data_IF_731442408008
#
_entry.id   IF_731442408008
#
_cell.length_a   1.000
_cell.length_b   1.000
_cell.length_c   1.000
_cell.angle_alpha   90.00
_cell.angle_beta   90.00
_cell.angle_gamma   90.00
#
_symmetry.space_group_name_H-M   'P 1'
#
loop_
_entity.id
_entity.type
_entity.pdbx_description
1 polymer ?
#
# COMPACT_ATOMS: atom_id res chain seq x y z
N UNK A 1 -3.86 44.60 -43.30
CA UNK A 1 -5.46 45.20 -42.75
C UNK A 1 -5.27 44.71 -41.20
N UNK A 2 -4.94 45.68 -39.83
CA UNK A 2 -5.05 45.25 -38.73
C UNK A 2 -6.45 45.91 -38.27
N UNK A 3 -7.37 45.44 -37.96
CA UNK A 3 -8.76 45.86 -37.13
C UNK A 3 -8.40 45.98 -35.95
N UNK A 4 -8.43 47.44 -35.32
CA UNK A 4 -8.79 47.80 -34.26
C UNK A 4 -9.80 47.38 -33.03
N UNK A 5 -9.49 46.81 -32.25
CA UNK A 5 -10.59 46.66 -31.18
C UNK A 5 -10.67 47.92 -30.69
N UNK A 6 -11.38 48.54 -30.39
CA UNK A 6 -11.95 49.49 -29.78
C UNK A 6 -12.63 49.06 -28.31
N UNK A 7 -11.79 49.44 -27.69
CA UNK A 7 -12.69 49.37 -25.97
C UNK A 7 -13.11 50.37 -25.69
N UNK A 8 -14.73 50.14 -25.19
CA UNK A 8 -15.60 50.85 -24.64
C UNK A 8 -15.19 50.77 -23.25
N UNK A 9 -14.95 52.11 -23.05
CA UNK A 9 -14.88 52.97 -21.55
C UNK A 9 -15.89 53.13 -20.97
N UNK A 10 -17.24 52.41 -20.18
CA UNK A 10 -18.32 53.09 -19.78
C UNK A 10 -17.80 53.93 -18.40
N UNK A 11 -17.73 54.94 -18.44
CA UNK A 11 -17.84 55.94 -17.46
C UNK A 11 -19.39 55.56 -16.50
N UNK A 12 -19.56 55.46 -15.46
CA UNK A 12 -20.70 55.52 -15.06
C UNK A 12 -20.27 55.46 -13.12
N UNK A 13 -20.24 56.23 -12.52
CA UNK A 13 -19.97 56.50 -11.06
C UNK A 13 -21.39 56.09 -10.03
N UNK A 14 -21.20 56.16 -8.67
CA UNK A 14 -22.09 55.52 -7.92
C UNK A 14 -21.57 54.93 -7.03
N UNK A 15 -21.18 55.43 -5.32
CA UNK A 15 -20.48 54.35 -4.57
C UNK A 15 -21.32 53.19 -3.72
N UNK A 16 -21.41 51.98 -3.80
CA UNK A 16 -21.75 51.78 -2.96
C UNK A 16 -20.86 50.95 -2.31
N UNK A 17 -20.37 50.57 -1.14
CA UNK A 17 -19.05 49.74 -0.14
C UNK A 17 -20.14 48.82 -0.16
N UNK A 18 -20.53 47.78 -0.99
CA UNK A 18 -21.19 46.41 -1.12
C UNK A 18 -19.65 45.31 -0.62
N UNK A 19 -19.49 44.79 0.32
CA UNK A 19 -18.96 43.86 0.63
C UNK A 19 -18.89 42.53 0.22
N UNK A 20 -18.87 42.24 -0.91
CA UNK A 20 -18.84 41.41 -2.11
C UNK A 20 -18.03 40.03 -1.23
N UNK A 21 -18.96 39.45 -0.43
CA UNK A 21 -17.69 38.57 -0.33
C UNK A 21 -17.55 37.75 -1.04
N UNK A 22 -16.03 37.07 -1.30
CA UNK A 22 -15.52 36.24 -2.17
C UNK A 22 -16.39 35.14 -2.39
N UNK A 23 -16.10 34.74 -3.66
CA UNK A 23 -16.76 33.37 -4.09
C UNK A 23 -16.37 32.54 -3.26
N UNK A 24 -16.72 31.58 -2.76
CA UNK A 24 -16.30 30.31 -2.06
C UNK A 24 -15.23 29.51 -2.62
N UNK A 25 -14.08 29.06 -2.06
CA UNK A 25 -12.71 28.06 -2.29
C UNK A 25 -13.32 27.10 -1.76
N UNK A 26 -13.05 26.12 -3.28
CA UNK A 26 -13.06 24.71 -2.99
C UNK A 26 -11.58 24.26 -3.03
N UNK A 27 -10.70 23.51 -2.06
CA UNK A 27 -9.78 22.82 -2.25
C UNK A 27 -10.37 21.76 -2.93
N UNK A 28 -8.68 21.20 -3.85
CA UNK A 28 -9.16 20.11 -5.10
C UNK A 28 -8.91 18.82 -4.14
N UNK A 29 -9.52 17.86 -4.43
CA UNK A 29 -9.42 16.47 -3.69
C UNK A 29 -7.88 15.97 -4.33
N UNK A 30 -7.36 15.61 -3.24
CA UNK A 30 -6.26 15.21 -2.79
C UNK A 30 -6.07 13.78 -2.15
N UNK A 31 -6.92 12.95 -2.09
CA UNK A 31 -7.16 11.61 -1.94
C UNK A 31 -7.42 10.62 -2.55
N UNK A 32 -6.88 9.58 -3.02
CA UNK A 32 -6.35 8.12 -3.77
C UNK A 32 -6.92 7.29 -2.81
N UNK A 33 -7.38 6.09 -3.28
CA UNK A 33 -7.56 5.24 -2.57
C UNK A 33 -6.89 3.92 -2.80
N UNK A 34 -6.35 3.73 -1.15
CA UNK A 34 -4.95 3.51 -0.87
C UNK A 34 -5.12 1.46 -1.00
N UNK A 35 -5.39 0.62 -1.89
CA UNK A 35 -5.30 -0.69 -1.74
C UNK A 35 -4.31 -1.56 -2.74
N UNK A 36 -4.21 -3.07 -2.23
CA UNK A 36 -2.68 -3.30 -2.89
C UNK A 36 -2.68 -4.62 -3.42
N UNK A 37 -1.79 -4.59 -5.02
CA UNK A 37 -2.01 -5.64 -5.46
C UNK A 37 -0.51 -6.57 -5.51
N UNK A 38 -0.57 -7.61 -4.83
CA UNK A 38 0.03 -8.41 -4.21
C UNK A 38 0.43 -9.39 -5.90
N UNK A 39 2.15 -9.39 -6.65
CA UNK A 39 2.16 -9.94 -7.73
C UNK A 39 3.32 -11.22 -7.04
N UNK A 40 3.23 -12.52 -7.85
CA UNK A 40 4.50 -13.28 -7.65
C UNK A 40 4.91 -13.48 -9.33
N UNK A 41 6.30 -13.03 -9.64
CA UNK A 41 6.80 -13.15 -10.91
C UNK A 41 7.78 -14.34 -11.14
N UNK A 42 7.66 -15.76 -11.26
CA UNK A 42 8.77 -16.79 -11.88
C UNK A 42 9.63 -16.20 -12.55
N UNK A 43 10.91 -16.39 -12.08
CA UNK A 43 11.83 -15.73 -13.04
C UNK A 43 12.68 -16.68 -13.50
N UNK A 44 13.10 -17.83 -12.98
CA UNK A 44 13.82 -18.84 -13.52
C UNK A 44 13.38 -20.62 -12.32
N UNK A 45 13.32 -21.58 -13.31
CA UNK A 45 13.26 -22.85 -13.19
C UNK A 45 14.81 -23.24 -12.76
N UNK A 46 15.19 -23.18 -11.62
CA UNK A 46 16.31 -23.54 -10.83
C UNK A 46 16.91 -22.56 -10.35
N UNK A 47 18.34 -22.41 -9.45
CA UNK A 47 18.65 -21.38 -8.86
C UNK A 47 19.36 -20.71 -9.40
N UNK A 48 19.36 -19.06 -9.06
CA UNK A 48 20.01 -18.00 -9.82
C UNK A 48 20.96 -17.73 -8.92
N UNK A 49 22.16 -16.80 -9.34
CA UNK A 49 23.17 -16.20 -8.85
C UNK A 49 22.84 -14.94 -7.86
N UNK A 50 21.45 -14.31 -8.29
CA UNK A 50 20.55 -13.21 -7.71
C UNK A 50 20.84 -12.04 -9.26
N UNK A 51 20.64 -10.79 -8.24
CA UNK A 51 20.31 -9.58 -8.88
C UNK A 51 21.53 -8.75 -9.28
N UNK A 52 21.73 -8.14 -10.84
CA UNK A 52 22.77 -7.67 -11.17
C UNK A 52 23.50 -6.53 -9.85
N UNK A 53 22.82 -5.80 -9.44
CA UNK A 53 23.12 -4.62 -8.99
C UNK A 53 23.30 -4.91 -7.57
N UNK A 54 22.81 -5.53 -6.85
CA UNK A 54 23.65 -6.20 -5.48
C UNK A 54 24.97 -6.98 -5.72
N UNK A 55 24.44 -7.56 -6.30
CA UNK A 55 26.49 -8.24 -6.30
C UNK A 55 27.48 -7.11 -7.03
N UNK A 56 27.46 -6.39 -7.69
CA UNK A 56 28.24 -5.14 -7.93
C UNK A 56 28.00 -4.25 -7.14
N UNK A 57 27.85 -4.08 -5.72
CA UNK A 57 27.69 -3.40 -5.01
C UNK A 57 27.84 -3.94 -3.69
N UNK A 58 28.49 -5.27 -3.16
CA UNK A 58 28.88 -6.38 -2.26
C UNK A 58 27.56 -6.46 -1.64
N UNK A 59 26.23 -6.42 -1.82
CA UNK A 59 25.45 -6.53 -0.92
C UNK A 59 25.00 -7.65 -0.92
N UNK A 60 24.85 -8.20 1.15
CA UNK A 60 24.57 -9.59 1.50
C UNK A 60 22.70 -10.10 0.97
N UNK A 61 22.96 -11.11 0.49
CA UNK A 61 20.92 -11.91 0.46
C UNK A 61 20.61 -11.54 1.31
N UNK A 62 19.24 -11.36 1.61
CA UNK A 62 18.54 -11.52 2.72
C UNK A 62 18.30 -9.85 3.51
N UNK A 63 19.37 -9.08 3.04
CA UNK A 63 19.02 -7.80 4.16
C UNK A 63 18.64 -6.66 2.95
N UNK A 64 17.94 -5.56 3.74
CA UNK A 64 17.30 -4.47 3.52
C UNK A 64 18.31 -3.79 2.17
N UNK A 65 19.47 -3.71 2.11
CA UNK A 65 20.19 -3.31 1.38
C UNK A 65 20.29 -4.06 0.20
N UNK A 66 20.30 -5.30 0.08
CA UNK A 66 20.40 -5.83 -1.26
C UNK A 66 19.14 -6.04 -1.61
N UNK A 67 17.65 -6.14 -1.01
CA UNK A 67 16.00 -5.25 -1.85
C UNK A 67 16.39 -4.13 -2.51
N UNK A 68 17.05 -3.33 -1.41
CA UNK A 68 16.91 -2.03 -2.59
C UNK A 68 18.06 -1.50 -3.47
N UNK A 69 19.26 -2.15 -3.73
CA UNK A 69 20.10 -2.90 -4.47
C UNK A 69 19.43 -3.19 -5.80
N UNK A 70 18.32 -4.42 -5.22
CA UNK A 70 17.69 -5.16 -6.37
C UNK A 70 16.77 -4.57 -7.18
N UNK A 71 16.05 -3.21 -6.48
CA UNK A 71 14.95 -2.28 -7.15
C UNK A 71 15.26 -1.92 -8.23
N UNK A 72 17.08 -1.31 -8.32
CA UNK A 72 17.42 -1.02 -9.57
C UNK A 72 17.73 -1.81 -10.85
N UNK A 73 17.10 -3.43 -10.76
CA UNK A 73 17.16 -4.02 -11.65
C UNK A 73 15.65 -4.71 -11.75
N UNK A 74 14.87 -4.17 -11.26
CA UNK A 74 13.67 -4.45 -11.37
C UNK A 74 12.73 -3.22 -12.11
N UNK A 75 12.41 -3.38 -12.96
CA UNK A 75 11.85 -2.23 -14.30
C UNK A 75 10.11 -2.86 -13.90
N UNK A 76 9.41 -1.56 -14.10
CA UNK A 76 7.97 -1.16 -13.84
C UNK A 76 7.68 -0.10 -15.69
N UNK A 77 6.93 -0.31 -16.41
CA UNK A 77 7.23 -0.18 -17.63
C UNK A 77 8.17 0.81 -17.81
N UNK A 78 9.23 0.03 -18.15
CA UNK A 78 10.79 0.20 -18.80
C UNK A 78 11.73 1.15 -17.64
N UNK A 79 11.00 1.42 -16.58
CA UNK A 79 12.09 2.46 -15.37
C UNK A 79 11.74 1.53 -14.16
N UNK A 80 12.81 1.60 -14.23
CA UNK A 80 13.77 0.55 -12.36
C UNK A 80 13.02 1.90 -11.36
N UNK A 81 12.73 0.49 -10.13
CA UNK A 81 11.93 1.06 -9.03
C UNK A 81 13.04 1.98 -8.55
N UNK A 82 14.19 2.34 -8.23
CA UNK A 82 15.37 2.31 -8.13
C UNK A 82 15.79 3.29 -8.84
N UNK A 83 16.09 4.81 -8.46
CA UNK A 83 17.43 4.95 -9.05
C UNK A 83 18.80 4.29 -9.26
N UNK A 84 19.21 4.17 -10.50
CA UNK A 84 20.95 3.48 -10.45
C UNK A 84 21.90 4.01 -10.16
N UNK A 85 21.80 5.40 -9.06
CA UNK A 85 22.59 6.09 -9.35
C UNK A 85 22.21 6.02 -7.46
N UNK A 86 20.82 5.76 -6.80
CA UNK A 86 20.98 5.87 -5.48
C UNK A 86 21.87 5.30 -4.63
N UNK A 87 21.67 5.88 -3.57
CA UNK A 87 22.71 4.52 -2.50
C UNK A 87 21.62 3.60 -1.84
N UNK A 88 21.81 2.02 -2.45
CA UNK A 88 21.24 1.03 -1.90
C UNK A 88 21.32 0.57 0.08
N UNK A 89 21.63 1.36 0.83
CA UNK A 89 21.96 1.44 1.84
C UNK A 89 21.09 2.00 2.76
N UNK A 90 20.51 3.11 2.00
CA UNK A 90 20.07 4.38 2.66
C UNK A 90 19.15 4.95 1.49
N UNK A 91 18.50 4.48 0.84
CA UNK A 91 17.94 5.58 -0.02
C UNK A 91 16.69 6.57 0.17
N UNK A 92 16.72 7.47 -0.27
CA UNK A 92 15.94 8.78 0.10
C UNK A 92 14.62 8.44 -0.71
N UNK A 93 13.43 8.90 -0.31
CA UNK A 93 12.06 8.91 -1.25
C UNK A 93 12.84 9.81 -2.37
N UNK A 94 13.06 10.82 -2.77
CA UNK A 94 13.50 11.29 -4.63
C UNK A 94 14.28 10.18 -5.19
N UNK A 95 14.68 9.14 -4.47
CA UNK A 95 15.88 8.22 -5.03
C UNK A 95 14.84 6.92 -6.15
N UNK A 96 13.59 7.23 -5.52
CA UNK A 96 12.45 6.00 -6.19
C UNK A 96 11.99 6.73 -7.05
N UNK A 97 11.61 5.95 -8.23
CA UNK A 97 11.29 6.42 -9.41
C UNK A 97 9.51 5.74 -9.76
N UNK A 98 9.41 4.52 -8.37
CA UNK A 98 8.31 3.97 -8.28
C UNK A 98 7.86 4.08 -6.89
N UNK A 99 7.16 4.64 -5.80
CA UNK A 99 6.81 4.64 -4.40
C UNK A 99 5.69 3.41 -4.05
N UNK A 100 6.19 3.17 -2.63
CA UNK A 100 5.28 2.47 -1.96
C UNK A 100 5.80 0.67 -2.81
N UNK A 101 6.41 -0.14 -3.71
CA UNK A 101 6.82 -0.81 -4.07
C UNK A 101 7.32 -1.67 -2.89
N UNK A 102 7.02 -3.10 -1.94
CA UNK A 102 7.14 -4.16 -1.50
C UNK A 102 7.88 -5.45 -2.27
N UNK A 103 9.09 -5.39 -1.93
CA UNK A 103 9.64 -6.57 -2.81
C UNK A 103 10.03 -7.47 -1.51
N UNK A 104 9.88 -8.81 -2.21
CA UNK A 104 10.73 -10.07 -1.56
C UNK A 104 10.99 -11.26 -2.53
N UNK A 105 12.00 -11.69 -2.37
CA UNK A 105 12.59 -12.38 -3.39
C UNK A 105 13.33 -13.95 -2.79
N UNK A 106 13.04 -15.02 -3.65
CA UNK A 106 13.72 -16.17 -3.44
C UNK A 106 14.72 -17.09 -4.80
N UNK A 107 16.12 -16.99 -4.17
CA UNK A 107 16.49 -17.28 -5.37
C UNK A 107 16.61 -18.47 -6.10
N UNK A 108 15.66 -19.91 -5.55
CA UNK A 108 15.48 -21.01 -6.12
C UNK A 108 16.53 -21.75 -5.53
N UNK A 109 16.93 -21.68 -4.01
CA UNK A 109 17.58 -22.87 -3.56
C UNK A 109 16.79 -23.58 -3.22
N UNK A 110 17.45 -25.13 -2.68
CA UNK A 110 16.89 -25.75 -2.29
C UNK A 110 17.42 -26.62 -0.44
N UNK A 111 17.04 -26.15 0.33
CA UNK A 111 16.10 -25.64 0.74
C UNK A 111 15.75 -24.19 0.44
N UNK A 112 14.16 -24.05 0.51
CA UNK A 112 13.96 -22.72 0.18
C UNK A 112 12.85 -22.39 1.39
N UNK A 113 12.84 -21.28 1.72
CA UNK A 113 11.73 -20.38 2.88
C UNK A 113 10.58 -19.90 2.17
N UNK A 114 9.38 -20.46 2.62
CA UNK A 114 8.14 -19.27 2.02
C UNK A 114 8.07 -18.37 1.83
N UNK A 115 7.52 -17.72 0.59
CA UNK A 115 7.51 -16.64 0.50
C UNK A 115 6.57 -16.26 1.45
N UNK A 116 6.70 -14.58 2.10
CA UNK A 116 5.53 -14.13 3.41
C UNK A 116 4.83 -13.27 2.55
N UNK A 117 3.28 -12.81 3.10
CA UNK A 117 2.65 -12.21 3.00
C UNK A 117 1.92 -12.65 1.34
N UNK A 118 1.71 -13.73 1.33
CA UNK A 118 1.07 -14.18 -0.13
C UNK A 118 0.12 -14.97 0.39
N UNK A 119 -1.06 -14.98 0.23
CA UNK A 119 -2.56 -15.09 0.42
C UNK A 119 -2.64 -16.52 -0.57
N UNK A 120 -2.50 -17.76 0.19
CA UNK A 120 -3.00 -18.66 -0.54
C UNK A 120 -5.17 -19.13 -1.06
N UNK A 121 -5.23 -18.47 0.32
CA UNK A 121 -7.01 -17.92 0.31
C UNK A 121 -7.30 -16.95 1.00
N UNK A 122 -8.61 -16.45 0.80
CA UNK A 122 -9.02 -15.22 0.99
C UNK A 122 -10.62 -15.37 0.85
N UNK A 123 -11.28 -15.32 2.27
CA UNK A 123 -12.44 -15.29 2.41
C UNK A 123 -12.88 -13.98 3.06
N UNK A 124 -13.85 -13.63 1.88
CA UNK A 124 -14.71 -11.91 2.02
C UNK A 124 -15.61 -11.84 2.84
N UNK A 125 -15.82 -11.14 3.76
CA UNK A 125 -17.32 -11.30 4.88
C UNK A 125 -17.62 -9.38 4.14
N UNK A 126 -18.56 -8.76 3.91
CA UNK A 126 -19.23 -8.13 3.82
C UNK A 126 -19.73 -7.34 5.28
N UNK A 127 -19.53 -5.69 5.70
CA UNK A 127 -19.95 -5.44 7.26
C UNK A 127 -20.78 -3.92 6.75
N UNK A 128 -20.11 -2.66 6.17
CA UNK A 128 -21.27 -2.16 5.44
C UNK A 128 -21.55 -0.98 6.54
N UNK A 129 -21.01 -1.20 7.82
CA UNK A 129 -21.50 0.16 9.03
C UNK A 129 -20.87 1.12 8.89
N UNK A 130 -21.78 2.10 9.48
CA UNK A 130 -20.92 3.43 9.84
C UNK A 130 -20.45 3.15 11.46
N UNK A 131 -19.05 3.16 11.99
CA UNK A 131 -18.79 3.40 12.53
C UNK A 131 -18.39 5.12 13.86
N UNK A 132 -19.10 5.10 14.75
CA UNK A 132 -19.08 6.63 15.41
C UNK A 132 -18.38 6.60 16.42
N UNK A 133 -17.59 7.23 17.24
CA UNK A 133 -17.19 7.05 17.98
C UNK A 133 -17.96 7.06 19.60
N UNK A 134 -17.64 6.34 19.94
CA UNK A 134 -18.36 5.83 21.85
C UNK A 134 -19.10 4.33 21.01
N UNK A 135 -19.00 4.17 19.41
CA UNK A 135 -19.94 3.05 19.19
C UNK A 135 -19.08 1.97 18.37
N UNK A 136 -17.79 1.39 18.82
CA UNK A 136 -17.18 0.65 18.31
C UNK A 136 -17.69 -0.90 18.13
N UNK A 137 -17.24 -0.94 16.54
CA UNK A 137 -18.07 -2.43 15.54
C UNK A 137 -17.02 -3.65 16.10
N UNK A 138 -17.45 -4.64 16.67
CA UNK A 138 -16.86 -6.39 16.89
C UNK A 138 -17.03 -6.94 15.85
N UNK A 139 -16.46 -7.92 15.31
CA UNK A 139 -16.42 -8.90 14.20
C UNK A 139 -15.65 -10.18 15.12
N UNK A 140 -16.41 -11.47 14.90
CA UNK A 140 -15.63 -12.53 15.59
C UNK A 140 -15.18 -12.85 14.06
N UNK A 141 -13.76 -13.43 14.30
CA UNK A 141 -13.51 -14.14 12.95
C UNK A 141 -13.77 -15.84 12.85
N UNK A 142 -13.82 -16.21 11.53
CA UNK A 142 -13.90 -18.14 12.06
C UNK A 142 -13.03 -18.45 12.62
N UNK A 143 -13.51 -19.71 13.05
CA UNK A 143 -12.49 -20.29 14.60
C UNK A 143 -11.86 -21.53 14.03
N UNK A 144 -10.55 -20.46 13.00
CA UNK A 144 -9.78 -21.16 12.16
C UNK A 144 -8.71 -21.06 12.22
N UNK A 145 -7.51 -22.12 13.22
CA UNK A 145 -6.22 -21.87 13.76
C UNK A 145 -5.11 -21.73 12.51
N UNK A 146 -5.84 -21.73 10.97
CA UNK A 146 -4.81 -21.12 10.32
C UNK A 146 -5.10 -20.24 9.64
N UNK A 147 -5.62 -19.28 9.93
CA UNK A 147 -5.44 -17.68 10.06
C UNK A 147 -4.46 -17.13 10.21
N UNK A 148 -3.34 -17.28 9.24
CA UNK A 148 -2.35 -16.09 9.34
C UNK A 148 -2.58 -14.27 9.35
N UNK A 149 -3.34 -13.85 8.67
CA UNK A 149 -4.24 -12.46 8.69
C UNK A 149 -5.49 -12.18 8.24
N UNK A 150 -5.43 -10.91 9.13
CA UNK A 150 -7.42 -10.29 8.47
C UNK A 150 -6.77 -8.57 7.92
N UNK A 151 -7.71 -9.06 6.70
CA UNK A 151 -7.46 -7.53 5.84
C UNK A 151 -8.84 -7.01 6.64
N UNK A 152 -8.48 -5.82 6.95
CA UNK A 152 -9.77 -4.36 7.13
C UNK A 152 -9.77 -3.60 6.19
N UNK A 153 -10.99 -3.12 5.91
CA UNK A 153 -11.36 -2.52 4.54
C UNK A 153 -11.58 -0.97 5.11
N UNK A 154 -11.45 -0.06 5.51
CA UNK A 154 -12.56 0.92 5.63
C UNK A 154 -12.88 2.04 4.26
N UNK A 155 -14.23 2.95 4.17
CA UNK A 155 -14.26 3.58 3.04
C UNK A 155 -14.71 4.78 4.08
N UNK A 156 -13.81 6.17 3.67
CA UNK A 156 -14.38 7.83 4.28
C UNK A 156 -15.31 8.22 2.62
N UNK A 157 -16.87 7.98 2.73
CA UNK A 157 -17.71 8.53 1.84
C UNK A 157 -17.35 9.79 1.54
N UNK A 158 -17.16 10.60 2.36
CA UNK A 158 -16.89 12.22 2.10
C UNK A 158 -15.65 12.64 3.37
N UNK A 159 -14.36 13.81 3.07
CA UNK A 159 -13.92 13.88 4.11
C UNK A 159 -13.48 15.54 3.63
N UNK A 160 -14.14 16.51 4.40
CA UNK A 160 -14.44 18.07 4.24
C UNK A 160 -14.88 18.64 5.24
N UNK A 161 -14.42 19.88 5.37
CA UNK A 161 -15.17 21.40 6.56
C UNK A 161 -16.02 22.14 5.67
N UNK A 162 -17.07 22.57 5.58
CA UNK A 162 -17.63 23.35 4.56
C UNK A 162 -17.78 24.47 5.97
N UNK A 163 -16.83 25.60 5.73
CA UNK A 163 -16.48 26.94 6.27
C UNK A 163 -17.91 28.10 6.56
N UNK A 164 -17.85 28.53 7.37
CA UNK A 164 -18.64 30.05 7.97
C UNK A 164 -19.01 30.82 6.67
N UNK A 165 -17.92 30.92 5.86
CA UNK A 165 -18.08 31.63 4.43
C UNK A 165 -18.06 31.08 3.20
N UNK A 166 -18.18 29.60 3.66
CA UNK A 166 -18.86 28.53 2.43
C UNK A 166 -17.43 28.16 2.29
N UNK A 167 -16.37 28.11 2.23
CA UNK A 167 -15.54 27.82 1.50
C UNK A 167 -15.19 26.12 2.23
N UNK A 168 -14.49 25.39 1.29
CA UNK A 168 -14.58 23.93 1.35
C UNK A 168 -12.85 23.34 1.66
N UNK A 169 -12.39 22.85 2.83
CA UNK A 169 -11.41 22.67 2.94
C UNK A 169 -10.85 20.87 3.85
N UNK A 170 -10.21 20.07 3.49
CA UNK A 170 -10.13 18.63 4.10
C UNK A 170 -9.86 19.03 5.51
N UNK A 171 -10.36 17.60 6.01
CA UNK A 171 -11.01 17.32 6.86
C UNK A 171 -9.63 15.73 7.51
N UNK A 172 -9.97 15.75 8.59
CA UNK A 172 -9.32 14.05 9.11
C UNK A 172 -10.38 13.37 9.53
N UNK A 173 -9.98 12.13 9.81
CA UNK A 173 -10.79 10.95 10.32
C UNK A 173 -9.91 9.84 11.24
N UNK A 174 -9.64 9.59 12.31
CA UNK A 174 -8.86 8.89 13.20
C UNK A 174 -9.31 7.93 13.69
N UNK A 175 -9.04 6.52 13.90
CA UNK A 175 -9.52 5.54 14.57
C UNK A 175 -8.34 4.74 14.68
N UNK A 176 -8.42 3.12 15.44
CA UNK A 176 -7.75 2.28 15.71
C UNK A 176 -8.52 0.94 15.42
N UNK A 177 -7.67 0.16 15.21
CA UNK A 177 -8.39 -1.51 14.71
C UNK A 177 -7.84 -2.18 15.83
N UNK A 178 -8.43 -2.83 16.62
CA UNK A 178 -8.29 -3.69 17.96
C UNK A 178 -8.38 -5.17 17.29
N UNK A 179 -7.38 -5.79 18.14
CA UNK A 179 -7.41 -7.30 18.35
C UNK A 179 -8.11 -7.76 19.89
N UNK A 180 -9.03 -9.04 20.02
CA UNK A 180 -9.00 -9.63 21.18
C UNK A 180 -8.61 -11.07 20.68
N UNK A 181 -8.02 -11.93 21.66
CA UNK A 181 -7.54 -13.10 20.87
C UNK A 181 -8.16 -13.94 22.63
N UNK A 182 -9.09 -14.97 22.23
CA UNK A 182 -9.44 -16.21 23.52
C UNK A 182 -10.02 -15.15 24.29
N UNK A 183 -11.03 -14.44 23.79
CA UNK A 183 -12.13 -14.18 25.13
C UNK A 183 -11.58 -12.37 26.19
N UNK A 184 -9.88 -12.46 25.72
CA UNK A 184 -8.88 -11.57 26.31
C UNK A 184 -9.72 -10.04 26.88
N UNK A 185 -8.53 -9.24 27.01
CA UNK A 185 -8.92 -7.49 26.26
C UNK A 185 -8.89 -7.38 25.09
N UNK A 186 -9.53 -6.25 24.46
CA UNK A 186 -9.20 -6.06 22.93
C UNK A 186 -7.75 -5.05 23.53
N UNK A 187 -6.66 -5.18 22.41
CA UNK A 187 -5.64 -4.39 22.40
C UNK A 187 -5.35 -3.71 21.05
N UNK A 188 -5.11 -2.30 20.78
CA UNK A 188 -4.94 -1.71 19.51
C UNK A 188 -3.57 -2.21 18.80
N UNK A 189 -3.97 -2.82 17.56
CA UNK A 189 -2.86 -3.28 16.66
C UNK A 189 -2.19 -2.39 15.77
N UNK A 190 -3.46 -1.87 15.49
CA UNK A 190 -2.94 -0.76 13.93
C UNK A 190 -3.97 1.08 14.68
N UNK A 191 -3.45 1.50 14.35
CA UNK A 191 -3.93 3.26 14.40
C UNK A 191 -3.83 4.21 13.28
N UNK A 192 -4.54 4.43 12.82
CA UNK A 192 -4.29 5.47 11.89
C UNK A 192 -5.24 6.62 11.78
N UNK A 193 -4.63 8.06 10.72
CA UNK A 193 -5.58 8.95 10.72
C UNK A 193 -5.27 9.78 8.83
N UNK A 194 -6.56 9.44 8.56
CA UNK A 194 -7.12 9.72 7.31
C UNK A 194 -6.79 11.41 6.69
N UNK A 195 -5.94 12.05 6.23
CA UNK A 195 -6.18 13.68 6.33
C UNK A 195 -6.13 13.71 4.76
N UNK A 196 -7.04 14.87 4.51
CA UNK A 196 -7.35 15.30 3.11
C UNK A 196 -8.30 16.30 2.94
N UNK A 197 -8.63 16.28 1.37
CA UNK A 197 -9.96 16.34 1.19
C UNK A 197 -10.40 15.18 0.23
N UNK A 198 -11.68 14.79 -0.07
CA UNK A 198 -12.12 13.88 -1.44
C UNK A 198 -14.18 14.30 -0.74
N UNK A 199 -14.17 14.21 -2.03
CA UNK A 199 -16.03 14.62 -2.37
C UNK A 199 -16.40 13.00 -3.05
N UNK A 200 -15.65 12.19 -3.35
CA UNK A 200 -16.17 10.71 -3.57
C UNK A 200 -15.31 9.93 -2.59
N UNK A 201 -15.94 8.92 -2.64
CA UNK A 201 -15.60 7.33 -1.28
C UNK A 201 -14.11 7.27 -1.35
N UNK A 202 -13.39 7.60 -0.92
CA UNK A 202 -12.31 7.06 -0.22
C UNK A 202 -11.89 5.69 0.34
N UNK A 203 -11.20 4.48 -0.48
CA UNK A 203 -11.03 3.10 0.36
C UNK A 203 -9.78 2.66 1.05
N UNK A 204 -9.55 2.46 1.66
CA UNK A 204 -8.41 2.06 2.21
C UNK A 204 -8.42 0.47 2.93
N UNK A 205 -7.39 0.36 2.82
CA UNK A 205 -6.90 -1.64 3.09
C UNK A 205 -5.96 -1.69 4.26
N UNK A 206 -5.79 -2.49 5.12
CA UNK A 206 -4.87 -3.25 6.32
C UNK A 206 -4.99 -4.18 6.90
N UNK A 207 -4.23 -4.81 6.42
CA UNK A 207 -3.37 -6.23 6.95
C UNK A 207 -3.01 -5.97 8.10
N UNK A 208 -3.44 -6.77 9.06
CA UNK A 208 -3.26 -7.16 10.21
C UNK A 208 -3.02 -8.76 10.24
N UNK A 209 -1.39 -8.88 11.17
CA UNK A 209 -0.69 -9.78 11.62
C UNK A 209 -1.69 -10.50 12.41
N UNK A 210 -2.20 -12.27 12.62
CA UNK A 210 -2.53 -13.27 13.39
C UNK A 210 -1.68 -13.58 14.40
N UNK A 211 -1.33 -13.42 15.65
CA UNK A 211 -0.22 -13.62 16.36
C UNK A 211 -0.32 -14.03 17.30
N UNK A 212 -1.91 -14.67 17.96
CA UNK A 212 -2.59 -15.31 19.37
C UNK A 212 -3.53 -16.09 18.94
N UNK A 213 -3.90 -16.62 20.29
CA UNK A 213 -4.88 -17.88 20.47
C UNK A 213 -6.39 -17.73 19.60
N UNK A 214 -6.68 -18.49 18.64
CA UNK A 214 -8.12 -18.49 18.28
C UNK A 214 -9.30 -18.47 19.36
N UNK A 215 -10.03 -18.05 19.60
CA UNK A 215 -11.12 -17.76 18.53
C UNK A 215 -10.24 -16.35 18.46
N UNK A 216 -10.56 -15.01 17.71
CA UNK A 216 -10.30 -13.52 17.29
C UNK A 216 -11.03 -13.10 17.02
N UNK A 217 -11.17 -11.89 17.46
CA UNK A 217 -12.42 -11.19 17.47
C UNK A 217 -11.65 -9.43 16.97
N UNK A 218 -11.92 -9.16 16.00
CA UNK A 218 -11.39 -7.44 15.28
C UNK A 218 -12.41 -6.56 15.69
N UNK A 219 -12.05 -5.14 16.24
CA UNK A 219 -12.87 -4.44 16.58
C UNK A 219 -12.61 -3.03 15.68
N UNK A 220 -13.74 -2.35 15.38
CA UNK A 220 -12.92 -1.50 14.53
C UNK A 220 -13.40 0.02 15.85
N UNK A 221 -12.74 0.71 15.98
CA UNK A 221 -13.15 1.94 17.04
C UNK A 221 -12.31 3.72 16.21
N UNK A 222 -13.74 4.18 15.80
CA UNK A 222 -13.41 5.83 15.93
C UNK A 222 -12.83 6.23 16.86
N UNK A 223 -12.08 6.95 16.70
CA UNK A 223 -11.29 8.00 17.48
C UNK A 223 -11.36 9.47 17.54
N UNK A 224 -11.77 9.64 16.65
CA UNK A 224 -11.69 11.67 15.79
C UNK A 224 -13.73 11.21 16.28
N UNK A 225 -14.21 12.96 16.27
CA UNK A 225 -15.63 12.59 16.63
C UNK A 225 -16.12 12.62 15.42
N UNK A 226 -17.74 12.61 15.55
CA UNK A 226 -18.41 12.36 14.40
C UNK A 226 -18.54 13.47 13.98
N UNK A 227 -19.01 13.38 12.80
CA UNK A 227 -19.67 14.21 11.27
C UNK A 227 -20.72 15.34 12.46
N UNK A 228 -20.73 16.41 11.69
CA UNK A 228 -21.73 17.34 11.50
C UNK A 228 -22.34 18.03 10.21
N UNK A 229 -23.06 18.87 10.32
CA UNK A 229 -23.53 19.49 9.11
C UNK A 229 -22.53 20.05 8.15
N UNK A 230 -21.34 20.28 8.80
CA UNK A 230 -20.75 21.68 8.08
C UNK A 230 -18.89 20.22 8.52
N UNK A 231 -18.89 19.26 8.85
CA UNK A 231 -17.57 18.83 9.28
C UNK A 231 -18.11 16.84 8.52
N UNK A 232 -17.45 16.28 7.70
CA UNK A 232 -18.04 15.47 6.88
C UNK A 232 -16.36 14.57 6.94
N UNK A 233 -16.72 13.64 7.85
CA UNK A 233 -15.64 12.81 8.29
C UNK A 233 -16.63 11.55 9.10
N UNK A 234 -17.76 10.99 8.26
CA UNK A 234 -17.62 9.45 8.46
C UNK A 234 -16.99 8.16 7.92
N UNK A 235 -16.47 7.72 8.52
CA UNK A 235 -16.00 6.08 9.07
C UNK A 235 -17.22 4.80 8.69
N UNK A 236 -16.84 4.15 7.54
CA UNK A 236 -17.44 2.57 7.45
C UNK A 236 -16.47 1.96 6.79
N UNK A 237 -16.83 0.48 8.35
CA UNK A 237 -16.25 -0.35 7.94
C UNK A 237 -16.84 -1.15 6.84
N UNK A 238 -16.39 -1.20 6.00
CA UNK A 238 -16.77 -1.74 4.42
C UNK A 238 -16.62 -3.55 4.34
N UNK A 239 -15.75 -3.52 4.74
CA UNK A 239 -15.52 -5.08 4.90
C UNK A 239 -14.20 -5.42 5.54
N UNK A 240 -13.82 -7.49 5.82
CA UNK A 240 -13.27 -7.90 6.12
C UNK A 240 -12.58 -9.22 5.01
N UNK A 241 -11.34 -9.37 5.40
CA UNK A 241 -10.87 -10.56 4.54
C UNK A 241 -10.20 -11.56 5.80
N UNK A 242 -10.20 -12.39 5.68
CA UNK A 242 -9.79 -13.59 6.18
C UNK A 242 -8.76 -14.06 5.37
N UNK A 243 -7.45 -14.02 5.95
CA UNK A 243 -6.44 -14.96 4.85
C UNK A 243 -5.38 -16.00 5.46
N UNK A 244 -5.43 -16.98 5.07
CA UNK A 244 -4.57 -17.98 4.54
C UNK A 244 -3.50 -17.67 4.04
N UNK A 245 -2.10 -17.44 4.45
CA UNK A 245 -1.27 -17.46 3.79
C UNK A 245 -0.37 -18.55 3.22
N UNK A 246 0.15 -18.59 1.67
CA UNK A 246 0.58 -19.73 0.98
C UNK A 246 1.66 -20.72 1.69
N UNK A 247 1.50 -21.68 2.26
CA UNK A 247 2.81 -22.22 2.76
C UNK A 247 3.89 -22.84 1.63
N UNK A 248 3.52 -23.27 0.63
CA UNK A 248 4.41 -23.63 -0.39
C UNK A 248 5.90 -22.49 -0.47
N UNK A 249 6.85 -23.56 -1.13
CA UNK A 249 8.20 -23.24 -0.38
C UNK A 249 8.87 -22.90 -2.29
N UNK A 250 8.40 -24.06 -2.71
CA UNK A 250 8.59 -24.00 -4.12
C UNK A 250 10.36 -23.90 -4.09
N UNK A 251 11.04 -25.43 -3.78
CA UNK A 251 11.97 -25.53 -4.10
C UNK A 251 12.76 -25.08 -5.61
N UNK A 252 13.88 -25.16 -5.91
CA UNK A 252 14.51 -24.68 -7.36
C UNK A 252 13.78 -23.96 -8.44
N UNK A 253 12.92 -23.11 -7.65
CA UNK A 253 12.03 -21.96 -8.17
C UNK A 253 12.56 -20.55 -8.36
N UNK A 254 12.88 -19.60 -9.02
CA UNK A 254 13.53 -18.29 -8.67
C UNK A 254 12.36 -17.46 -8.30
N UNK A 255 11.84 -16.59 -7.98
CA UNK A 255 10.49 -16.18 -8.11
C UNK A 255 10.97 -14.64 -7.05
N UNK A 256 10.00 -13.69 -7.60
CA UNK A 256 9.82 -12.35 -6.63
C UNK A 256 8.34 -12.01 -6.43
N UNK A 257 7.95 -11.76 -5.24
CA UNK A 257 6.87 -10.87 -4.61
C UNK A 257 6.96 -9.54 -4.58
N UNK A 258 6.20 -8.59 -5.60
CA UNK A 258 6.32 -7.56 -5.48
C UNK A 258 4.29 -6.81 -5.02
N UNK A 259 4.38 -6.48 -4.10
CA UNK A 259 3.05 -5.44 -3.55
C UNK A 259 3.28 -3.84 -4.04
N UNK A 260 1.82 -3.48 -4.68
CA UNK A 260 2.20 -2.41 -5.47
C UNK A 260 0.77 -1.55 -4.78
N UNK A 261 1.21 -0.45 -4.56
CA UNK A 261 0.37 0.31 -4.17
C UNK A 261 -1.09 1.20 -5.09
N UNK A 262 -2.12 0.98 -4.86
CA UNK A 262 -3.05 1.49 -5.98
C UNK A 262 -3.29 3.36 -5.28
N UNK A 263 -2.94 3.95 -4.83
CA UNK A 263 -2.23 5.34 -5.07
C UNK A 263 -1.52 5.56 -5.79
N UNK A 264 -0.41 5.27 -6.12
CA UNK A 264 0.64 5.69 -7.01
C UNK A 264 0.68 4.48 -8.50
N UNK A 265 -0.37 3.30 -8.44
CA UNK A 265 -0.34 2.69 -9.33
C UNK A 265 -1.90 2.89 -10.45
N UNK A 266 -2.11 2.88 -11.08
CA UNK A 266 -3.47 3.01 -11.90
C UNK A 266 -3.95 1.82 -12.69
N UNK A 267 -2.74 1.01 -12.81
CA UNK A 267 -2.51 -0.15 -13.62
C UNK A 267 -1.63 -1.42 -12.76
N UNK A 268 -1.51 -2.39 -13.48
CA UNK A 268 -0.25 -3.41 -13.22
C UNK A 268 0.32 -3.05 -14.33
N UNK A 269 1.65 -2.63 -14.14
CA UNK A 269 2.54 -2.34 -14.85
C UNK A 269 3.38 -3.34 -15.48
N UNK A 270 3.96 -3.15 -16.75
CA UNK A 270 4.62 -4.34 -17.04
C UNK A 270 6.19 -4.51 -16.71
N UNK A 271 6.62 -5.79 -16.60
CA UNK A 271 7.40 -6.36 -15.75
C UNK A 271 8.81 -6.84 -16.02
N UNK A 272 10.03 -6.51 -16.09
CA UNK A 272 11.22 -6.81 -16.36
C UNK A 272 12.34 -6.65 -15.35
N UNK A 273 12.77 -7.70 -15.35
CA UNK A 273 14.24 -8.43 -14.09
C UNK A 273 15.53 -8.54 -14.73
N UNK A 274 16.56 -7.88 -14.09
CA UNK A 274 17.94 -7.93 -14.67
C UNK A 274 18.45 -8.76 -13.80
N UNK A 275 18.80 -10.25 -14.10
CA UNK A 275 19.14 -11.04 -12.90
C UNK A 275 20.64 -11.75 -13.70
N UNK A 276 21.41 -12.03 -12.71
CA UNK A 276 22.48 -12.39 -13.20
C UNK A 276 22.37 -14.26 -12.57
N UNK A 277 22.55 -15.39 -14.26
CA UNK A 277 21.68 -16.24 -14.61
C UNK A 277 21.85 -17.53 -13.96
N UNK A 278 20.90 -18.55 -14.24
CA UNK A 278 21.38 -19.27 -13.63
C UNK A 278 22.03 -20.54 -13.08
N UNK A 279 22.49 -21.01 -11.76
CA UNK A 279 23.76 -21.35 -11.64
C UNK A 279 23.16 -22.98 -12.06
N UNK A 280 24.04 -23.79 -12.17
CA UNK A 280 23.90 -25.40 -13.29
C UNK A 280 25.24 -26.20 -12.01
N UNK A 281 24.59 -27.40 -11.55
CA UNK A 281 25.49 -28.27 -11.12
C UNK A 281 26.07 -28.92 -12.11
N UNK A 282 27.42 -28.73 -12.13
CA UNK A 282 28.60 -29.51 -12.95
C UNK A 282 28.67 -30.99 -12.11
N UNK A 283 28.38 -32.18 -12.48
CA UNK A 283 28.66 -33.14 -11.46
C UNK A 283 30.08 -33.17 -11.70
N UNK A 284 31.14 -33.36 -10.54
CA UNK A 284 32.39 -33.40 -10.63
C UNK A 284 32.93 -34.95 -11.65
N UNK A 285 33.59 -34.58 -12.49
CA UNK A 285 34.65 -35.65 -13.45
C UNK A 285 35.34 -35.88 -12.11
N UNK A 286 35.45 -37.11 -11.12
CA UNK A 286 36.51 -37.95 -10.69
C UNK A 286 37.54 -37.37 -9.83
N UNK A 287 37.77 -37.60 -9.10
CA UNK A 287 39.18 -37.46 -8.35
C UNK A 287 40.08 -36.13 -7.60
N UNK A 288 39.72 -35.43 -8.35
CA UNK A 288 40.53 -33.75 -8.01
C UNK A 288 39.84 -32.62 -8.32
N UNK A 289 38.81 -32.29 -8.50
CA UNK A 289 38.00 -31.15 -9.04
C UNK A 289 37.25 -30.90 -7.60
N UNK A 290 37.37 -29.47 -6.74
CA UNK A 290 36.42 -29.47 -6.09
C UNK A 290 35.95 -28.08 -6.95
N UNK A 291 34.48 -28.82 -7.75
CA UNK A 291 34.10 -27.91 -9.11
C UNK A 291 32.76 -26.91 -7.62
N UNK A 292 33.16 -25.92 -7.27
CA UNK A 292 32.50 -24.97 -6.79
C UNK A 292 32.14 -24.35 -7.65
N UNK A 293 30.98 -24.01 -8.07
CA UNK A 293 30.36 -23.09 -9.11
C UNK A 293 30.73 -21.95 -9.04
#
# INVERSE_FOLDING_TARGET
MIEDNKHIAGSGGGGGKGGGQDPPTITPDNLHSKQFATLLDLISEGEIEGFSSPSKEGRTKGTTAYKNAAKKDIFLDDTPILSSTADSTNPQNVDFNHQNVDLDIRFGTDPQAKMSKVSGSASLFSVGVKVENGSPITRQLTNNSDLDAVKVTVTVPILQIIEDDGDVVGSSVSFDIQLQYNGGGFTTVHSDTIRGRTADAYNREYRIELTGAHPVDVRLVKTSANSTDRIQRDLIWQSYSELEDDSSTYPNSAYTRLRLDSEFFSRIPGRKFRVRGVKVRIPGTGASGSGTP
#
